data_IF_106009192936
#
_entry.id   IF_106009192936
#
_cell.length_a   1.000
_cell.length_b   1.000
_cell.length_c   1.000
_cell.angle_alpha   90.00
_cell.angle_beta   90.00
_cell.angle_gamma   90.00
#
_symmetry.space_group_name_H-M   'P 1'
#
loop_
_entity.id
_entity.type
_entity.pdbx_description
1 polymer ?
#
# COMPACT_ATOMS: atom_id res chain seq x y z
N UNK A 1 -40.59 -32.48 49.02
CA UNK A 1 -41.35 -33.64 49.34
C UNK A 1 -41.58 -33.87 50.59
N UNK A 2 -42.65 -33.46 51.41
CA UNK A 2 -42.26 -33.67 53.53
C UNK A 2 -43.08 -35.22 52.91
N UNK A 3 -42.30 -35.67 54.11
CA UNK A 3 -42.79 -37.46 54.27
C UNK A 3 -43.64 -37.32 55.47
N UNK A 4 -44.37 -36.44 55.79
CA UNK A 4 -44.96 -36.36 57.41
C UNK A 4 -46.19 -37.53 56.85
N UNK A 5 -46.93 -37.58 55.81
CA UNK A 5 -48.14 -37.86 55.54
C UNK A 5 -48.05 -39.65 55.66
N UNK A 6 -46.78 -40.18 55.95
CA UNK A 6 -46.68 -41.80 55.41
C UNK A 6 -46.72 -42.42 57.64
N UNK A 7 -47.92 -43.25 57.76
CA UNK A 7 -47.90 -43.94 59.06
C UNK A 7 -47.10 -44.42 59.40
N UNK A 8 -46.59 -45.66 58.36
CA UNK A 8 -45.62 -46.85 58.82
C UNK A 8 -44.60 -46.22 58.41
N UNK A 9 -43.65 -46.20 59.76
CA UNK A 9 -42.52 -45.39 60.47
C UNK A 9 -41.48 -46.15 60.19
N UNK A 10 -41.62 -47.57 59.49
CA UNK A 10 -39.78 -48.54 58.41
C UNK A 10 -40.32 -48.09 57.78
N UNK A 11 -41.04 -47.85 56.76
CA UNK A 11 -41.46 -47.26 55.16
C UNK A 11 -40.80 -45.71 55.37
N UNK A 12 -41.67 -45.28 56.34
CA UNK A 12 -40.97 -43.68 56.35
C UNK A 12 -39.31 -43.34 56.28
N UNK A 13 -39.10 -43.99 56.88
CA UNK A 13 -37.43 -44.03 57.56
C UNK A 13 -36.46 -44.68 56.52
N UNK A 14 -37.27 -45.58 55.51
CA UNK A 14 -36.36 -45.61 54.43
C UNK A 14 -36.72 -44.56 53.31
N UNK A 15 -37.40 -43.85 52.78
CA UNK A 15 -37.79 -43.25 52.23
C UNK A 15 -36.99 -41.92 53.02
N UNK A 16 -36.98 -41.73 53.82
CA UNK A 16 -36.11 -40.42 54.55
C UNK A 16 -34.43 -40.29 54.18
N UNK A 17 -34.09 -42.27 54.35
CA UNK A 17 -32.76 -42.30 54.30
C UNK A 17 -32.24 -42.34 52.95
N UNK A 18 -33.38 -42.65 51.64
CA UNK A 18 -33.33 -42.75 50.11
C UNK A 18 -33.39 -41.36 49.55
N UNK A 19 -33.81 -40.58 50.41
CA UNK A 19 -33.34 -38.97 50.20
C UNK A 19 -32.53 -38.01 50.49
N UNK A 20 -32.10 -38.81 52.26
CA UNK A 20 -30.61 -38.18 52.03
C UNK A 20 -29.37 -38.78 51.23
N UNK A 21 -29.61 -39.73 51.12
CA UNK A 21 -28.74 -40.51 50.00
C UNK A 21 -29.19 -39.87 48.29
N UNK A 22 -30.05 -39.68 48.03
CA UNK A 22 -30.54 -38.85 47.28
C UNK A 22 -29.86 -37.41 46.72
N UNK A 23 -29.99 -37.04 48.20
CA UNK A 23 -29.36 -35.27 48.57
C UNK A 23 -28.01 -35.06 48.67
N UNK A 24 -27.32 -36.37 49.09
CA UNK A 24 -26.04 -36.48 49.16
C UNK A 24 -25.23 -36.44 48.07
N UNK A 25 -25.73 -37.24 47.10
CA UNK A 25 -25.36 -37.42 45.49
C UNK A 25 -25.55 -36.16 44.71
N UNK A 26 -26.79 -35.26 44.81
CA UNK A 26 -27.29 -33.99 44.59
C UNK A 26 -26.45 -32.86 44.70
N UNK A 27 -25.72 -32.85 46.07
CA UNK A 27 -24.70 -31.97 46.50
C UNK A 27 -23.31 -32.43 45.99
N UNK A 28 -23.02 -33.81 46.01
CA UNK A 28 -21.67 -34.29 45.62
C UNK A 28 -21.20 -33.70 43.70
N UNK A 29 -23.12 -33.75 43.34
CA UNK A 29 -23.41 -33.51 42.21
C UNK A 29 -22.79 -32.06 41.96
N UNK A 30 -23.95 -31.27 42.45
CA UNK A 30 -23.46 -29.72 42.87
C UNK A 30 -21.95 -29.22 43.09
N UNK A 31 -21.43 -29.89 43.78
CA UNK A 31 -20.12 -29.74 43.97
C UNK A 31 -19.15 -30.39 42.84
N UNK A 32 -19.44 -31.05 42.34
CA UNK A 32 -18.34 -31.81 41.05
C UNK A 32 -19.66 -30.44 40.11
N UNK A 33 -20.27 -30.53 40.05
CA UNK A 33 -20.70 -29.40 39.02
C UNK A 33 -19.98 -28.13 39.31
N UNK A 34 -20.05 -27.36 40.79
CA UNK A 34 -19.22 -26.25 40.76
C UNK A 34 -17.79 -26.54 40.82
N UNK A 35 -17.11 -27.34 41.04
CA UNK A 35 -16.05 -27.96 40.47
C UNK A 35 -15.57 -27.85 39.27
N UNK A 36 -16.10 -28.15 38.19
CA UNK A 36 -16.31 -28.12 37.02
C UNK A 36 -16.90 -26.41 36.19
N UNK A 37 -17.65 -26.19 36.98
CA UNK A 37 -17.87 -25.04 36.49
C UNK A 37 -16.75 -23.75 36.63
N UNK A 38 -16.41 -23.99 37.77
CA UNK A 38 -14.63 -23.32 38.78
C UNK A 38 -13.89 -23.60 37.65
N UNK A 39 -13.32 -25.22 37.32
CA UNK A 39 -12.44 -25.53 35.95
C UNK A 39 -12.60 -25.05 34.61
N UNK A 40 -14.03 -25.05 34.45
CA UNK A 40 -14.33 -24.52 33.30
C UNK A 40 -14.56 -23.23 33.77
N UNK A 41 -15.16 -22.27 34.44
CA UNK A 41 -14.13 -20.92 34.53
C UNK A 41 -12.84 -20.53 34.13
N UNK A 42 -12.00 -21.23 35.04
CA UNK A 42 -10.65 -21.29 34.76
C UNK A 42 -10.10 -21.53 33.40
N UNK A 43 -10.76 -22.42 32.81
CA UNK A 43 -10.24 -23.16 31.60
C UNK A 43 -10.63 -22.18 30.56
N UNK A 44 -11.78 -22.29 30.35
CA UNK A 44 -12.54 -20.73 29.34
C UNK A 44 -11.74 -19.32 29.72
N UNK A 45 -11.57 -18.83 30.88
CA UNK A 45 -10.44 -17.92 30.77
C UNK A 45 -9.01 -18.42 29.90
N UNK A 46 -8.77 -19.67 29.77
CA UNK A 46 -7.71 -20.08 29.09
C UNK A 46 -8.01 -20.52 27.53
N UNK A 47 -8.89 -19.89 26.74
CA UNK A 47 -9.31 -20.01 25.34
C UNK A 47 -9.92 -18.65 24.98
N UNK A 48 -9.13 -17.52 25.39
CA UNK A 48 -8.60 -16.30 24.20
C UNK A 48 -7.55 -16.01 24.22
N UNK A 49 -6.26 -17.00 24.37
CA UNK A 49 -5.75 -16.35 23.73
C UNK A 49 -5.19 -15.68 22.31
N UNK A 50 -5.81 -14.77 21.85
CA UNK A 50 -5.51 -13.96 20.87
C UNK A 50 -4.39 -13.70 20.51
N UNK A 51 -3.68 -13.75 19.54
CA UNK A 51 -2.37 -13.59 19.19
C UNK A 51 -2.09 -12.02 19.71
N UNK A 52 -1.66 -12.50 20.60
CA UNK A 52 -0.84 -10.73 21.47
C UNK A 52 0.58 -10.79 20.94
N UNK A 53 1.27 -11.40 19.99
CA UNK A 53 2.07 -10.68 19.94
C UNK A 53 2.58 -9.73 18.97
N UNK A 54 1.03 -9.33 18.20
CA UNK A 54 1.00 -8.85 16.96
C UNK A 54 -0.04 -7.47 17.64
N UNK A 55 -1.06 -7.42 18.59
CA UNK A 55 -1.95 -6.15 18.77
C UNK A 55 -1.06 -5.64 19.74
N UNK A 56 -0.31 -6.38 20.25
CA UNK A 56 1.02 -4.99 21.24
C UNK A 56 1.89 -4.36 19.66
N UNK A 57 1.61 -4.57 18.90
CA UNK A 57 1.96 -3.39 17.37
C UNK A 57 1.22 -1.85 17.71
N UNK A 58 0.50 -1.73 18.57
CA UNK A 58 -0.22 -0.03 19.04
C UNK A 58 0.09 0.28 20.28
N UNK A 59 1.24 -0.23 20.92
CA UNK A 59 1.87 0.51 22.03
C UNK A 59 2.37 1.79 21.33
N UNK A 60 1.31 2.88 21.12
CA UNK A 60 1.87 4.34 21.45
C UNK A 60 2.80 4.86 22.21
N UNK A 61 3.57 4.76 22.41
CA UNK A 61 5.07 5.42 22.77
C UNK A 61 5.16 6.50 22.34
N UNK A 62 4.77 7.58 23.49
CA UNK A 62 5.05 8.79 22.71
C UNK A 62 6.71 9.01 22.65
N UNK A 63 7.09 8.25 21.59
CA UNK A 63 8.78 9.39 21.24
C UNK A 63 8.75 10.81 21.15
N UNK A 64 9.81 10.98 22.30
CA UNK A 64 10.60 12.60 22.09
C UNK A 64 10.39 13.08 20.99
N UNK A 65 10.16 14.57 21.36
CA UNK A 65 10.02 15.10 19.62
C UNK A 65 11.04 15.12 18.95
N UNK A 66 11.95 14.24 18.35
CA UNK A 66 13.33 13.89 17.37
C UNK A 66 12.86 14.20 16.22
N UNK A 67 13.43 15.36 15.52
CA UNK A 67 13.97 15.87 14.19
C UNK A 67 13.30 14.67 12.89
N UNK A 68 11.54 15.40 12.27
CA UNK A 68 11.46 13.86 11.35
C UNK A 68 12.50 14.17 10.32
N UNK A 69 13.08 12.77 10.39
CA UNK A 69 13.47 12.06 9.69
C UNK A 69 13.02 12.02 8.26
N UNK A 70 13.75 12.45 7.08
CA UNK A 70 12.99 11.82 5.65
C UNK A 70 13.01 10.78 5.38
N UNK A 71 11.81 9.77 5.13
CA UNK A 71 11.99 8.45 4.85
C UNK A 71 13.04 8.10 3.32
N UNK A 72 13.71 7.01 3.76
CA UNK A 72 14.80 6.44 2.77
C UNK A 72 14.04 6.44 1.38
N UNK A 73 14.42 6.17 0.11
CA UNK A 73 13.72 5.43 -1.02
C UNK A 73 13.79 4.26 -0.94
N UNK A 74 12.91 3.13 -1.36
CA UNK A 74 12.76 1.97 -1.27
C UNK A 74 14.42 1.26 -1.51
N UNK A 75 14.86 1.77 -3.08
CA UNK A 75 16.07 1.85 -3.38
C UNK A 75 17.29 1.79 -2.29
N UNK A 76 17.50 2.93 -1.77
CA UNK A 76 18.59 3.14 -0.46
C UNK A 76 17.90 2.18 0.82
N UNK A 77 16.95 2.22 0.84
CA UNK A 77 16.34 0.19 1.87
C UNK A 77 16.96 -0.82 1.69
N UNK A 78 16.80 -1.08 0.18
CA UNK A 78 17.27 -2.36 -0.38
C UNK A 78 18.41 -2.86 -0.07
N UNK A 79 19.26 -1.92 -0.87
CA UNK A 79 20.23 -1.63 -0.40
C UNK A 79 21.20 -2.00 0.47
N UNK A 80 20.69 -1.49 1.44
CA UNK A 80 21.17 -1.28 3.05
C UNK A 80 21.00 -2.25 3.33
N UNK A 81 19.40 -3.10 2.78
CA UNK A 81 19.20 -4.59 3.82
C UNK A 81 20.26 -5.78 2.86
N UNK A 82 20.50 -5.56 2.00
CA UNK A 82 21.23 -6.16 1.56
C UNK A 82 22.80 -6.55 1.45
N UNK A 83 23.57 -5.40 1.61
CA UNK A 83 24.55 -5.50 2.46
C UNK A 83 24.59 -5.97 3.98
N UNK A 84 23.70 -5.58 4.89
CA UNK A 84 23.26 -6.48 6.49
C UNK A 84 23.32 -7.74 5.97
N UNK A 85 22.21 -8.78 5.12
CA UNK A 85 22.17 -9.60 4.91
C UNK A 85 23.87 -10.24 4.32
N UNK A 86 24.60 -9.65 3.68
CA UNK A 86 25.62 -10.36 2.80
C UNK A 86 26.69 -10.15 4.18
N UNK A 87 26.88 -8.85 4.94
CA UNK A 87 28.03 -9.26 6.11
C UNK A 87 27.58 -10.51 7.31
N UNK A 88 26.04 -10.22 7.91
CA UNK A 88 25.81 -11.36 8.58
C UNK A 88 25.67 -12.52 8.32
N UNK A 89 25.87 -13.21 6.98
CA UNK A 89 26.18 -14.01 6.03
C UNK A 89 27.78 -14.42 6.08
N UNK A 90 28.58 -13.81 5.64
CA UNK A 90 30.26 -13.99 5.73
C UNK A 90 29.92 -14.24 7.31
N UNK A 91 29.59 -14.05 8.51
CA UNK A 91 30.19 -14.68 9.93
C UNK A 91 30.19 -13.18 10.25
N UNK A 92 30.07 -12.25 10.29
CA UNK A 92 30.25 -11.26 10.63
C UNK A 92 29.18 -10.56 11.93
N UNK A 93 29.48 -10.90 13.38
CA UNK A 93 28.36 -10.19 14.08
C UNK A 93 27.30 -8.91 13.87
N UNK A 94 26.21 -9.13 14.17
CA UNK A 94 24.72 -8.24 13.64
C UNK A 94 25.55 -6.85 14.41
N UNK A 95 25.91 -6.49 15.36
CA UNK A 95 26.39 -5.35 15.87
C UNK A 95 27.15 -4.78 15.11
N UNK A 96 28.20 -5.71 14.52
CA UNK A 96 29.42 -5.20 13.98
C UNK A 96 29.21 -4.25 12.49
N UNK A 97 27.78 -5.26 12.24
CA UNK A 97 27.22 -5.30 10.74
C UNK A 97 26.86 -3.96 11.10
N UNK A 98 26.06 -3.61 11.91
CA UNK A 98 25.61 -2.48 11.85
C UNK A 98 25.88 -1.33 12.40
N UNK A 99 27.36 -1.47 12.88
CA UNK A 99 28.00 -0.29 13.13
C UNK A 99 28.65 0.38 11.89
N UNK A 100 29.20 -0.61 10.83
CA UNK A 100 29.77 -0.43 9.80
C UNK A 100 28.94 0.43 8.62
N UNK A 101 27.04 -0.43 8.55
CA UNK A 101 26.29 0.79 8.01
C UNK A 101 26.45 1.99 8.87
N UNK A 102 26.32 2.28 9.95
CA UNK A 102 26.39 3.36 10.10
C UNK A 102 27.22 4.25 10.36
N UNK A 103 28.08 3.81 9.82
CA UNK A 103 29.46 4.87 9.55
C UNK A 103 29.51 4.68 7.58
N UNK A 104 29.03 3.82 7.17
CA UNK A 104 29.61 3.77 5.59
C UNK A 104 28.08 4.33 4.73
N UNK A 105 27.17 4.17 5.30
CA UNK A 105 25.66 4.39 4.77
C UNK A 105 25.59 6.35 4.32
N UNK A 106 25.28 6.87 2.79
CA UNK A 106 24.55 7.30 2.75
C UNK A 106 23.26 8.39 3.04
N UNK A 107 22.54 7.52 3.51
CA UNK A 107 21.26 7.67 3.77
C UNK A 107 21.53 8.26 4.94
N UNK A 108 21.08 9.67 5.55
CA UNK A 108 21.53 10.42 6.82
C UNK A 108 20.55 9.24 7.70
N UNK A 109 19.25 9.05 7.12
CA UNK A 109 18.00 8.25 8.33
C UNK A 109 18.45 7.09 8.53
N UNK A 110 19.06 6.49 7.55
CA UNK A 110 19.57 4.77 7.93
C UNK A 110 20.59 5.00 8.78
N UNK A 111 21.42 5.65 8.68
CA UNK A 111 22.70 6.27 9.36
C UNK A 111 22.19 6.28 10.54
N UNK A 112 21.25 7.25 11.33
CA UNK A 112 20.88 7.53 12.33
C UNK A 112 20.39 6.44 12.88
N UNK A 113 18.89 5.70 12.07
CA UNK A 113 18.70 4.24 12.48
C UNK A 113 19.60 2.93 12.63
N UNK A 114 20.16 2.72 11.65
CA UNK A 114 21.71 1.66 12.28
C UNK A 114 22.44 1.91 13.80
N UNK A 115 22.65 3.24 14.05
CA UNK A 115 23.31 3.43 14.58
C UNK A 115 22.59 3.37 16.24
N UNK A 116 21.14 3.78 16.26
CA UNK A 116 20.62 3.82 17.26
C UNK A 116 20.33 1.94 17.74
N UNK A 117 20.10 1.20 16.72
CA UNK A 117 19.84 0.04 16.89
C UNK A 117 21.06 -0.70 17.10
N UNK A 118 21.92 -0.62 16.68
CA UNK A 118 23.49 -0.76 17.47
C UNK A 118 23.79 -0.64 18.79
N UNK A 119 23.27 0.49 19.32
CA UNK A 119 23.35 0.85 20.84
C UNK A 119 22.38 0.36 21.22
N UNK A 120 21.02 -0.29 20.61
CA UNK A 120 20.18 -1.11 21.12
C UNK A 120 20.78 -2.26 21.83
N UNK A 121 21.11 -3.29 20.40
CA UNK A 121 21.66 -4.21 20.81
C UNK A 121 22.67 -4.27 21.64
N UNK A 122 23.92 -3.62 22.12
CA UNK A 122 24.74 -3.61 22.82
C UNK A 122 24.24 -3.30 23.95
N UNK A 123 22.97 -2.90 24.24
CA UNK A 123 21.99 -2.88 25.73
C UNK A 123 21.29 -4.54 25.70
N UNK A 124 21.70 -5.49 24.84
CA UNK A 124 20.64 -6.73 24.74
C UNK A 124 18.90 -6.40 24.05
N UNK A 125 18.63 -5.58 23.59
CA UNK A 125 17.56 -5.48 22.59
C UNK A 125 17.16 -6.30 21.60
N UNK A 126 16.25 -6.69 21.10
CA UNK A 126 16.60 -7.51 20.03
C UNK A 126 16.30 -6.46 18.39
N UNK A 127 16.71 -7.10 17.30
CA UNK A 127 16.71 -6.53 16.16
C UNK A 127 15.23 -5.56 15.90
N UNK A 128 14.43 -6.42 15.46
CA UNK A 128 13.06 -6.52 15.40
C UNK A 128 12.01 -4.86 16.41
N UNK A 129 12.95 -5.01 17.36
CA UNK A 129 12.35 -4.04 18.77
C UNK A 129 12.90 -2.92 18.16
N UNK A 130 13.97 -2.60 17.83
CA UNK A 130 14.85 -1.79 17.49
C UNK A 130 14.73 -1.06 15.87
N UNK A 131 13.98 -1.93 15.17
CA UNK A 131 13.06 -1.39 13.51
C UNK A 131 11.84 -0.98 13.93
N UNK A 132 10.96 -1.12 14.77
CA UNK A 132 9.52 -1.29 15.19
C UNK A 132 9.11 0.11 15.81
N UNK A 133 10.96 1.20 16.01
CA UNK A 133 10.41 2.57 16.97
C UNK A 133 10.29 3.46 15.30
N UNK A 134 10.75 2.59 14.06
CA UNK A 134 10.64 3.20 13.02
C UNK A 134 10.22 2.73 11.87
N UNK A 135 8.90 3.22 12.50
CA UNK A 135 7.15 1.97 11.32
C UNK A 135 7.11 3.11 9.47
N UNK A 136 7.80 4.18 9.94
CA UNK A 136 7.58 4.94 8.45
C UNK A 136 8.90 4.58 7.79
N UNK A 137 10.04 3.57 8.25
CA UNK A 137 11.20 3.17 7.26
C UNK A 137 10.83 1.91 6.99
N UNK A 138 10.25 0.86 8.10
CA UNK A 138 10.62 -0.41 8.04
C UNK A 138 9.12 -0.16 8.14
N UNK A 139 8.52 -1.07 7.59
CA UNK A 139 6.82 -1.68 7.00
C UNK A 139 6.41 -2.54 7.78
N UNK A 140 4.91 -3.45 8.08
CA UNK A 140 5.03 -4.25 9.07
C UNK A 140 5.51 -5.89 7.68
N UNK A 141 5.67 -5.86 6.96
CA UNK A 141 6.47 -7.17 6.25
C UNK A 141 7.55 -7.24 6.50
N UNK A 142 8.29 -6.59 6.12
CA UNK A 142 10.00 -5.93 7.16
C UNK A 142 9.30 -6.36 8.61
N UNK A 143 9.28 -5.85 9.52
CA UNK A 143 9.16 -6.31 10.53
C UNK A 143 8.93 -7.88 11.10
N UNK A 144 7.75 -8.42 10.11
CA UNK A 144 7.58 -9.73 10.09
C UNK A 144 8.60 -10.65 9.59
N UNK A 145 9.26 -10.45 8.66
CA UNK A 145 10.30 -11.27 8.21
C UNK A 145 11.54 -11.60 8.91
N UNK A 146 12.21 -10.17 9.79
CA UNK A 146 12.83 -10.03 10.65
C UNK A 146 12.99 -10.77 11.81
N UNK A 147 11.38 -10.46 12.15
CA UNK A 147 10.69 -11.69 13.64
C UNK A 147 11.20 -12.95 13.26
N UNK A 148 10.13 -13.09 11.77
CA UNK A 148 10.45 -15.16 11.73
C UNK A 148 11.97 -15.29 11.61
N UNK A 149 13.09 -14.61 11.18
CA UNK A 149 14.49 -14.68 10.75
C UNK A 149 15.33 -14.75 12.34
N UNK A 150 15.30 -13.80 12.94
CA UNK A 150 15.82 -13.50 14.24
C UNK A 150 14.94 -14.67 15.45
N UNK A 151 13.67 -14.93 15.62
CA UNK A 151 13.52 -16.22 16.11
C UNK A 151 14.22 -18.18 15.23
N UNK A 152 14.19 -17.83 14.26
CA UNK A 152 14.51 -18.82 13.72
C UNK A 152 16.26 -19.19 13.62
N UNK A 153 16.76 -17.84 13.67
CA UNK A 153 18.39 -18.02 13.52
C UNK A 153 18.82 -18.03 12.50
N UNK A 154 17.97 -17.16 11.25
CA UNK A 154 18.28 -17.23 10.16
C UNK A 154 17.97 -16.07 9.39
N UNK A 155 18.30 -15.20 10.13
CA UNK A 155 18.65 -13.86 9.83
C UNK A 155 19.22 -13.43 8.44
N UNK A 156 20.40 -13.54 7.76
CA UNK A 156 20.89 -13.26 6.39
C UNK A 156 19.91 -14.00 5.52
N UNK A 157 19.20 -14.95 5.80
CA UNK A 157 17.96 -15.79 4.70
C UNK A 157 16.66 -15.08 4.46
N UNK A 158 16.57 -14.40 5.62
CA UNK A 158 15.56 -13.79 5.61
C UNK A 158 15.71 -11.94 5.20
N UNK A 159 16.53 -11.27 5.41
CA UNK A 159 17.21 -10.08 4.75
C UNK A 159 17.29 -9.64 3.45
N UNK A 160 17.73 -11.11 3.07
CA UNK A 160 18.34 -11.53 1.60
C UNK A 160 16.78 -11.42 0.69
N UNK A 161 15.77 -11.88 1.21
CA UNK A 161 14.82 -12.43 0.89
C UNK A 161 13.52 -10.60 0.99
N UNK A 162 13.81 -9.75 2.04
CA UNK A 162 13.37 -8.83 2.07
C UNK A 162 14.25 -7.70 1.42
N UNK A 163 15.60 -7.76 1.15
CA UNK A 163 16.14 -6.90 -0.08
C UNK A 163 15.61 -7.40 -1.35
N UNK A 164 15.41 -8.10 -1.77
CA UNK A 164 14.93 -8.73 -3.22
C UNK A 164 13.85 -8.72 -3.52
N UNK A 165 12.82 -8.16 -2.39
CA UNK A 165 11.58 -7.78 -2.23
C UNK A 165 11.31 -6.27 -2.57
N UNK A 166 12.53 -5.49 -1.55
CA UNK A 166 12.54 -3.85 -2.11
C UNK A 166 13.09 -3.42 -3.19
N UNK A 167 13.97 -4.61 -3.95
CA UNK A 167 14.65 -4.44 -5.26
C UNK A 167 13.73 -4.17 -6.08
N UNK A 168 12.35 -5.88 -6.16
CA UNK A 168 11.43 -5.41 -6.88
C UNK A 168 10.42 -4.67 -6.97
N UNK A 169 10.27 -4.28 -5.99
CA UNK A 169 9.75 -2.85 -5.67
C UNK A 169 10.15 -1.27 -6.16
N UNK A 170 11.29 -1.17 -5.66
CA UNK A 170 12.16 0.05 -6.30
C UNK A 170 12.20 -0.23 -7.98
N UNK A 171 11.79 -1.76 -8.42
CA UNK A 171 12.30 -1.68 -9.97
C UNK A 171 11.02 -0.85 -10.75
N UNK A 172 9.95 -1.53 -10.21
CA UNK A 172 8.95 -1.95 -10.45
C UNK A 172 8.04 0.27 -10.49
N UNK A 173 8.61 0.68 -9.46
CA UNK A 173 8.27 2.30 -9.82
C UNK A 173 9.37 3.02 -10.24
N UNK A 174 10.38 2.64 -10.60
CA UNK A 174 11.65 3.35 -11.40
C UNK A 174 10.98 3.10 -12.85
N UNK A 175 10.38 2.16 -12.99
CA UNK A 175 10.35 1.86 -14.79
C UNK A 175 8.73 2.81 -15.07
N UNK A 176 8.02 2.85 -13.50
CA UNK A 176 6.58 3.59 -13.89
C UNK A 176 7.41 5.49 -14.00
N UNK A 177 8.22 5.58 -13.51
CA UNK A 177 8.49 6.84 -12.94
C UNK A 177 9.66 7.05 -14.70
N UNK A 178 10.37 6.32 -14.69
CA UNK A 178 11.13 5.99 -15.58
C UNK A 178 10.19 6.80 -17.15
N UNK A 179 8.72 5.84 -17.38
CA UNK A 179 8.11 6.29 -18.66
C UNK A 179 7.18 7.33 -18.39
N UNK A 180 7.23 7.89 -17.21
CA UNK A 180 6.56 9.31 -17.31
C UNK A 180 7.23 10.73 -17.24
N UNK A 181 9.12 10.23 -17.50
CA UNK A 181 9.48 11.14 -17.96
C UNK A 181 9.53 11.71 -18.91
N UNK A 182 9.29 11.43 -20.22
CA UNK A 182 8.96 11.51 -21.79
C UNK A 182 8.06 12.37 -21.60
N UNK A 183 6.49 12.24 -21.46
CA UNK A 183 5.25 13.25 -21.61
C UNK A 183 5.71 13.91 -20.68
N UNK A 184 6.16 13.99 -19.31
CA UNK A 184 6.57 15.30 -18.32
C UNK A 184 7.39 16.10 -19.08
N UNK A 185 8.20 15.69 -19.76
CA UNK A 185 9.61 16.52 -20.56
C UNK A 185 8.89 17.74 -21.90
N UNK A 186 7.76 16.65 -22.49
CA UNK A 186 7.37 17.32 -23.66
C UNK A 186 6.13 18.38 -23.20
N UNK A 187 5.43 18.21 -22.45
CA UNK A 187 4.39 18.59 -21.50
C UNK A 187 4.94 19.91 -21.45
N UNK A 188 6.05 19.95 -20.31
CA UNK A 188 6.62 21.10 -19.42
C UNK A 188 7.54 21.92 -21.44
N UNK A 189 7.72 21.25 -22.29
CA UNK A 189 8.52 22.21 -22.97
C UNK A 189 6.79 22.97 -23.82
N UNK A 190 5.92 22.07 -24.01
CA UNK A 190 5.07 22.98 -24.84
C UNK A 190 4.07 23.84 -23.40
N UNK A 191 3.88 23.99 -22.47
CA UNK A 191 3.90 24.45 -21.92
C UNK A 191 4.84 26.04 -21.76
N UNK A 192 6.05 25.70 -21.81
CA UNK A 192 6.79 26.95 -21.96
C UNK A 192 6.75 27.63 -22.82
N UNK A 193 6.73 26.90 -24.47
CA UNK A 193 6.31 28.07 -25.67
C UNK A 193 5.33 28.09 -25.31
N UNK A 194 4.12 27.61 -25.06
CA UNK A 194 2.83 28.67 -25.18
C UNK A 194 2.96 30.21 -24.15
N UNK A 195 3.42 29.68 -23.12
CA UNK A 195 4.06 30.85 -22.19
C UNK A 195 4.62 31.78 -23.06
N UNK A 196 5.66 31.54 -23.94
CA UNK A 196 6.26 32.66 -24.85
C UNK A 196 5.49 33.45 -25.64
N UNK A 197 4.55 32.59 -26.58
CA UNK A 197 3.75 33.28 -27.14
C UNK A 197 2.80 34.22 -26.87
N UNK A 198 2.11 33.75 -25.62
CA UNK A 198 1.11 34.35 -24.87
C UNK A 198 1.81 35.68 -24.61
N UNK A 199 3.15 35.65 -23.68
CA UNK A 199 3.60 37.16 -23.16
C UNK A 199 4.83 37.52 -23.91
N UNK A 200 4.97 37.35 -24.96
CA UNK A 200 5.87 37.57 -26.01
C UNK A 200 4.89 38.17 -27.61
N UNK A 201 4.33 36.93 -28.16
CA UNK A 201 3.76 37.48 -29.57
C UNK A 201 2.45 38.02 -29.83
N UNK A 202 1.57 37.20 -28.68
CA UNK A 202 0.27 38.02 -28.82
C UNK A 202 0.15 39.72 -28.55
N UNK A 203 0.89 40.14 -27.50
CA UNK A 203 0.68 41.56 -27.58
C UNK A 203 0.90 42.55 -28.96
N UNK A 204 2.10 41.65 -29.42
CA UNK A 204 2.50 42.14 -31.01
C UNK A 204 1.24 42.57 -32.21
N UNK A 205 0.65 41.16 -32.03
CA UNK A 205 -0.80 41.29 -32.42
C UNK A 205 -2.04 42.07 -32.00
N UNK A 206 -1.65 42.37 -30.55
CA UNK A 206 -2.59 43.35 -30.06
C UNK A 206 -2.43 44.78 -30.66
N UNK A 207 -1.66 45.08 -30.70
CA UNK A 207 -0.87 46.42 -31.16
C UNK A 207 -1.14 46.68 -32.63
N UNK A 208 -0.41 45.69 -33.28
CA UNK A 208 -1.20 45.76 -34.53
C UNK A 208 -2.97 45.95 -35.21
N UNK A 209 -3.67 45.29 -34.16
CA UNK A 209 -4.86 45.31 -34.01
C UNK A 209 -5.67 46.70 -33.61
N UNK A 210 -5.21 47.26 -32.57
CA UNK A 210 -4.88 48.25 -31.95
C UNK A 210 -5.32 49.70 -33.23
N UNK A 211 -4.04 49.82 -33.81
CA UNK A 211 -4.32 50.49 -35.09
C UNK A 211 -4.98 50.41 -36.22
N UNK A 212 -5.71 49.60 -35.73
CA UNK A 212 -6.62 49.20 -37.13
C UNK A 212 -8.02 49.71 -37.42
N UNK A 213 -8.73 50.04 -35.45
CA UNK A 213 -9.88 50.41 -35.00
C UNK A 213 -10.88 49.42 -35.35
N UNK A 214 -10.39 47.86 -35.23
CA UNK A 214 -11.43 46.43 -35.43
C UNK A 214 -10.99 46.13 -34.46
N UNK A 215 -12.54 45.00 -33.77
CA UNK A 215 -12.40 44.63 -32.14
C UNK A 215 -11.54 43.01 -32.75
N UNK A 216 -11.10 42.45 -31.97
CA UNK A 216 -10.58 41.57 -31.73
C UNK A 216 -11.47 40.33 -31.95
N UNK A 217 -11.12 38.89 -32.73
CA UNK A 217 -12.24 37.78 -32.66
C UNK A 217 -12.16 37.07 -31.46
N UNK A 218 -13.40 36.30 -31.10
CA UNK A 218 -13.64 35.73 -29.73
C UNK A 218 -12.37 35.03 -29.21
N UNK A 219 -12.33 34.04 -30.46
CA UNK A 219 -11.14 32.88 -29.97
C UNK A 219 -9.73 33.72 -29.75
N UNK A 220 -9.03 35.10 -30.76
CA UNK A 220 -7.90 36.15 -30.09
C UNK A 220 -8.20 36.73 -28.83
N UNK A 221 -9.29 37.08 -28.38
CA UNK A 221 -10.02 37.54 -27.00
C UNK A 221 -9.65 36.74 -26.13
N UNK A 222 -9.74 35.68 -26.19
CA UNK A 222 -9.54 34.66 -24.55
C UNK A 222 -7.93 34.30 -24.82
N UNK A 223 -6.82 34.35 -25.93
CA UNK A 223 -5.86 34.38 -25.28
C UNK A 223 -4.92 35.85 -25.23
N UNK A 224 -5.78 36.98 -25.36
CA UNK A 224 -5.37 38.13 -24.95
C UNK A 224 -5.46 38.34 -23.44
N UNK A 225 -6.68 37.56 -23.12
CA UNK A 225 -7.59 37.72 -21.88
C UNK A 225 -6.26 36.99 -20.69
N UNK A 226 -5.96 35.67 -21.39
CA UNK A 226 -5.19 34.66 -20.98
C UNK A 226 -3.32 35.51 -21.10
N UNK A 227 -2.92 36.11 -21.90
CA UNK A 227 -1.82 36.91 -22.05
C UNK A 227 -1.29 37.95 -20.96
N UNK A 228 -2.77 38.88 -20.58
CA UNK A 228 -2.97 39.94 -19.65
C UNK A 228 -2.90 39.70 -18.41
N UNK A 229 -3.94 38.09 -17.84
CA UNK A 229 -3.73 37.48 -16.75
C UNK A 229 -2.27 37.02 -16.45
N UNK A 230 -1.50 35.97 -17.13
CA UNK A 230 -0.53 35.94 -17.06
C UNK A 230 0.62 36.95 -16.91
N UNK A 231 0.75 38.28 -17.54
CA UNK A 231 1.23 39.52 -17.31
C UNK A 231 1.03 40.37 -16.02
N UNK A 232 -0.11 40.08 -15.74
CA UNK A 232 -0.16 41.15 -14.62
C UNK A 232 0.11 40.60 -12.84
N UNK A 233 1.24 41.28 -11.92
CA UNK A 233 1.70 40.54 -11.11
C UNK A 233 0.31 40.50 -10.06
N UNK A 234 -0.36 41.34 -10.22
CA UNK A 234 -1.88 41.16 -9.22
C UNK A 234 -2.04 39.65 -9.24
N UNK A 235 -2.21 39.13 -10.67
CA UNK A 235 -3.14 37.85 -11.11
C UNK A 235 -2.15 36.93 -10.16
N UNK A 236 -0.52 36.50 -10.38
CA UNK A 236 0.15 35.75 -9.91
C UNK A 236 -0.25 35.70 -8.57
N UNK A 237 -0.20 36.93 -7.55
CA UNK A 237 -0.56 36.87 -6.16
C UNK A 237 -2.04 36.64 -6.12
N UNK A 238 -2.90 36.49 -6.51
CA UNK A 238 -4.08 35.81 -6.61
C UNK A 238 -4.05 34.50 -6.80
N UNK A 239 -3.23 33.66 -8.04
CA UNK A 239 -3.75 32.74 -8.60
C UNK A 239 -2.94 31.65 -7.40
N UNK A 240 -1.31 31.97 -7.21
CA UNK A 240 -0.60 30.94 -5.77
C UNK A 240 -1.55 31.08 -5.15
N UNK A 241 -2.28 31.62 -3.90
CA UNK A 241 -3.11 31.38 -2.80
C UNK A 241 -4.17 30.46 -3.02
N UNK A 242 -4.81 30.76 -4.07
CA UNK A 242 -5.83 29.47 -4.77
C UNK A 242 -5.22 27.83 -5.37
N UNK A 243 -4.23 28.21 -5.84
CA UNK A 243 -3.74 26.74 -6.22
C UNK A 243 -2.84 26.04 -4.93
N UNK A 244 -2.29 26.78 -4.17
CA UNK A 244 -2.23 26.22 -3.00
C UNK A 244 -3.09 25.43 -1.77
N UNK A 245 -3.95 26.57 -2.03
CA UNK A 245 -4.96 25.81 -1.36
C UNK A 245 -5.87 24.11 -2.01
N UNK A 246 -5.74 24.61 -3.30
CA UNK A 246 -6.76 22.89 -4.24
C UNK A 246 -5.53 22.27 -4.13
N UNK A 247 -4.18 22.21 -4.21
CA UNK A 247 -3.16 21.17 -3.84
C UNK A 247 -3.48 21.17 -2.59
N UNK A 248 -3.57 21.72 -1.63
CA UNK A 248 -3.43 21.36 0.04
C UNK A 248 -5.23 20.62 0.08
N UNK A 249 -6.18 21.05 -0.59
CA UNK A 249 -7.49 20.25 -0.72
C UNK A 249 -7.66 18.91 -1.23
N UNK A 250 -6.86 18.83 -2.64
CA UNK A 250 -6.44 17.80 -3.48
C UNK A 250 -5.66 16.56 -2.52
N UNK A 251 -4.62 17.38 -1.75
CA UNK A 251 -3.50 16.41 -0.75
C UNK A 251 -5.13 15.74 0.61
N UNK A 252 -5.68 16.63 1.07
CA UNK A 252 -6.55 16.27 2.19
C UNK A 252 -7.91 15.10 1.88
N UNK A 253 -8.37 15.65 0.66
CA UNK A 253 -9.39 14.91 -0.16
C UNK A 253 -8.42 12.97 -0.58
N UNK A 254 -7.59 13.32 -1.02
CA UNK A 254 -6.68 11.98 -1.31
C UNK A 254 -6.30 10.79 -0.01
N UNK A 255 -6.68 11.46 1.05
CA UNK A 255 -6.51 10.48 2.17
C UNK A 255 -8.05 10.10 2.80
N UNK A 256 -9.21 10.55 2.22
CA UNK A 256 -10.75 10.58 2.63
C UNK A 256 -10.74 9.08 1.80
N UNK A 257 -11.81 8.18 3.06
CA UNK A 257 -11.98 7.18 2.69
C UNK A 257 -12.34 6.76 1.14
N UNK A 258 -13.81 7.94 1.06
CA UNK A 258 -14.63 7.87 0.22
C UNK A 258 -13.93 7.94 -1.62
N UNK A 259 -12.85 9.08 -1.32
CA UNK A 259 -11.85 9.70 -2.07
C UNK A 259 -11.57 8.75 -3.00
N UNK A 260 -10.78 7.39 -1.76
CA UNK A 260 -9.66 6.31 -2.16
C UNK A 260 -10.51 5.53 -2.99
N UNK A 261 -11.79 4.84 -2.56
CA UNK A 261 -12.69 3.80 -2.54
C UNK A 261 -13.09 4.41 -4.21
N UNK A 262 -13.48 5.70 -4.07
CA UNK A 262 -13.88 6.02 -5.71
C UNK A 262 -12.73 6.23 -6.82
N UNK A 263 -11.94 6.26 -6.64
CA UNK A 263 -10.53 5.89 -6.99
C UNK A 263 -9.90 4.92 -7.39
N UNK A 264 -9.72 4.00 -6.46
CA UNK A 264 -9.54 2.79 -6.52
C UNK A 264 -10.50 1.97 -7.49
N UNK A 265 -11.74 2.39 -7.42
CA UNK A 265 -13.02 2.07 -8.20
C UNK A 265 -12.55 2.23 -9.91
N UNK A 266 -12.50 3.22 -9.89
CA UNK A 266 -12.17 4.04 -11.07
C UNK A 266 -10.94 3.49 -11.89
N UNK A 267 -10.16 3.58 -11.47
CA UNK A 267 -9.20 2.79 -11.97
C UNK A 267 -8.98 1.48 -12.36
N UNK A 268 -9.79 0.44 -12.38
CA UNK A 268 -10.21 -0.93 -12.47
C UNK A 268 -11.23 -0.24 -14.00
N UNK A 269 -12.23 0.22 -14.12
CA UNK A 269 -12.96 0.39 -14.93
C UNK A 269 -12.60 1.29 -16.15
N UNK A 270 -11.33 1.52 -16.21
CA UNK A 270 -10.76 2.75 -17.37
C UNK A 270 -9.71 1.79 -18.12
N UNK A 271 -10.24 0.58 -19.65
CA UNK A 271 -9.12 0.54 -19.56
C UNK A 271 -7.78 0.40 -19.82
N UNK A 272 -7.56 1.91 -19.87
CA UNK A 272 -5.88 1.66 -19.92
C UNK A 272 -5.24 1.87 -18.12
N UNK A 273 -5.76 2.17 -17.74
CA UNK A 273 -5.15 1.75 -16.39
C UNK A 273 -5.49 0.52 -15.93
N UNK A 274 -7.15 -0.24 -15.75
CA UNK A 274 -7.68 -1.10 -15.78
C UNK A 274 -6.35 -2.71 -15.27
N UNK A 275 -5.55 -2.29 -16.66
CA UNK A 275 -4.47 -4.12 -16.55
C UNK A 275 -3.07 -3.50 -15.73
N UNK A 276 -2.64 -2.46 -15.34
CA UNK A 276 -1.27 -2.37 -14.75
C UNK A 276 -1.96 -2.24 -13.51
N UNK A 277 -3.02 -1.65 -13.10
CA UNK A 277 -3.45 -1.87 -11.42
C UNK A 277 -3.99 -3.10 -11.07
N UNK A 278 -4.37 -3.73 -12.03
CA UNK A 278 -4.44 -5.13 -11.56
C UNK A 278 -3.25 -6.50 -11.35
N UNK A 279 -2.59 -6.31 -12.66
CA UNK A 279 -1.06 -6.74 -12.88
C UNK A 279 0.31 -6.36 -11.63
N UNK A 280 0.00 -4.98 -10.99
CA UNK A 280 0.30 -4.72 -10.31
C UNK A 280 0.12 -5.15 -8.85
N UNK A 281 -1.13 -4.99 -8.64
CA UNK A 281 -1.73 -5.42 -7.34
C UNK A 281 -1.16 -7.07 -6.81
N UNK A 282 -1.56 -7.86 -8.01
CA UNK A 282 -1.08 -9.34 -8.34
C UNK A 282 0.14 -9.41 -8.45
N UNK A 283 1.03 -8.96 -8.74
CA UNK A 283 2.40 -8.94 -8.28
C UNK A 283 3.06 -8.83 -6.83
N UNK A 284 2.76 -7.57 -6.46
CA UNK A 284 2.92 -7.53 -5.33
C UNK A 284 2.54 -7.87 -4.19
N UNK A 285 1.15 -8.79 -4.57
CA UNK A 285 0.71 -9.90 -3.39
C UNK A 285 1.29 -11.17 -3.42
N UNK A 286 1.75 -11.36 -4.50
CA UNK A 286 2.45 -12.86 -5.44
C UNK A 286 4.04 -12.81 -4.25
N UNK A 287 4.36 -11.69 -4.58
CA UNK A 287 5.69 -11.09 -4.45
C UNK A 287 5.96 -11.34 -2.71
N UNK A 288 4.64 -10.79 -1.79
CA UNK A 288 5.32 -10.38 -0.76
C UNK A 288 4.35 -12.29 -0.08
N UNK A 289 3.78 -12.90 -0.58
CA UNK A 289 2.91 -14.22 -0.12
C UNK A 289 4.69 -14.95 -0.52
N UNK A 290 4.97 -14.95 -1.51
CA UNK A 290 5.92 -15.77 -2.01
C UNK A 290 6.86 -15.49 -0.59
N UNK A 291 7.55 -14.55 -0.51
CA UNK A 291 8.76 -14.00 0.65
C UNK A 291 8.45 -14.09 1.81
N UNK A 292 7.13 -14.58 2.32
CA UNK A 292 6.53 -14.69 3.58
C UNK A 292 6.64 -15.84 4.10
N UNK A 293 5.78 -16.65 2.89
CA UNK A 293 5.59 -18.35 2.70
C UNK A 293 7.15 -19.20 2.86
N UNK A 294 7.70 -18.74 1.89
CA UNK A 294 9.42 -18.94 2.49
C UNK A 294 10.10 -19.15 3.07
N UNK A 295 9.48 -17.79 4.12
CA UNK A 295 10.25 -17.67 5.20
C UNK A 295 9.44 -18.28 6.61
N UNK A 296 8.50 -19.63 6.15
CA UNK A 296 7.64 -19.93 7.45
C UNK A 296 6.63 -19.57 7.81
N UNK A 297 6.41 -17.82 7.82
CA UNK A 297 5.50 -17.41 8.10
C UNK A 297 3.86 -17.76 7.89
N UNK A 298 3.31 -18.36 8.95
CA UNK A 298 2.11 -19.15 8.20
C UNK A 298 1.04 -18.07 7.47
N UNK A 299 0.29 -18.95 6.66
CA UNK A 299 -0.31 -18.63 5.64
C UNK A 299 -1.44 -17.29 6.27
N UNK A 300 -2.13 -17.16 7.08
CA UNK A 300 -3.21 -16.80 7.35
C UNK A 300 -2.47 -15.13 7.91
N UNK A 301 -1.25 -15.47 8.67
CA UNK A 301 -0.35 -14.29 8.59
C UNK A 301 -0.13 -13.79 7.75
N UNK A 302 0.77 -13.84 6.74
CA UNK A 302 1.17 -13.94 5.38
C UNK A 302 0.08 -13.27 4.34
N UNK A 303 -1.18 -14.11 4.64
CA UNK A 303 -2.32 -13.32 4.09
C UNK A 303 -2.44 -11.59 4.51
N UNK A 304 -2.78 -11.71 6.06
CA UNK A 304 -2.75 -9.96 6.47
C UNK A 304 -1.99 -9.11 6.03
N UNK A 305 -0.59 -9.80 6.25
CA UNK A 305 0.27 -8.90 5.75
C UNK A 305 0.29 -8.43 4.27
N UNK A 306 0.49 -9.19 3.16
CA UNK A 306 -0.01 -9.20 1.92
C UNK A 306 -1.01 -8.09 1.26
N UNK A 307 -2.23 -8.36 2.59
CA UNK A 307 -2.95 -7.22 1.99
C UNK A 307 -2.36 -5.79 1.96
N UNK A 308 -1.33 -5.59 2.65
CA UNK A 308 -0.81 -4.04 3.37
C UNK A 308 -0.23 -3.70 2.25
N UNK A 309 0.42 -4.20 0.90
CA UNK A 309 1.42 -4.10 0.18
C UNK A 309 0.14 -3.74 -1.02
N UNK A 310 -1.20 -4.28 -0.95
CA UNK A 310 -1.81 -3.67 -2.06
C UNK A 310 -1.81 -2.32 -2.21
N UNK A 311 -1.97 -1.50 -3.06
CA UNK A 311 -2.18 -0.16 -3.44
C UNK A 311 -3.62 0.09 -3.62
N UNK A 312 -4.58 -1.05 -3.67
CA UNK A 312 -5.66 -0.71 -4.47
C UNK A 312 -6.87 -1.92 -3.11
N UNK A 313 -7.97 -0.68 -2.67
CA UNK A 313 -9.15 -1.25 -1.96
C UNK A 313 -9.43 -2.34 -2.36
N UNK A 314 -10.00 -2.50 -3.78
CA UNK A 314 -10.71 -3.73 -4.15
C UNK A 314 -10.25 -4.91 -4.18
N UNK A 315 -8.57 -4.68 -4.24
CA UNK A 315 -7.66 -5.85 -3.95
C UNK A 315 -7.29 -6.35 -2.48
N UNK A 316 -7.70 -5.27 -1.50
CA UNK A 316 -7.27 -5.20 -0.16
C UNK A 316 -8.46 -5.78 0.63
N UNK A 317 -9.82 -5.90 -0.15
CA UNK A 317 -10.71 -6.55 0.73
C UNK A 317 -11.45 -7.95 -0.31
N UNK A 318 -10.55 -8.56 -1.71
CA UNK A 318 -10.49 -9.58 -1.87
C UNK A 318 -9.37 -10.29 -1.00
N UNK A 319 -7.86 -9.90 -0.25
CA UNK A 319 -7.15 -10.47 0.24
C UNK A 319 -8.30 -10.43 2.00
N UNK A 320 -9.17 -9.40 2.37
CA UNK A 320 -10.13 -10.03 3.63
C UNK A 320 -10.65 -11.36 3.71
N UNK A 321 -11.29 -10.90 2.21
CA UNK A 321 -12.09 -12.19 1.84
C UNK A 321 -11.57 -13.47 2.19
N UNK A 322 -10.39 -13.68 1.64
CA UNK A 322 -9.46 -14.94 1.22
C UNK A 322 -9.48 -15.24 3.11
N UNK A 323 -8.68 -14.09 4.06
CA UNK A 323 -8.41 -14.34 5.15
C UNK A 323 -9.77 -15.22 6.24
N UNK A 324 -11.01 -14.73 5.87
CA UNK A 324 -12.00 -14.64 6.32
C UNK A 324 -12.09 -16.83 5.67
N UNK A 325 -12.53 -16.87 4.30
CA UNK A 325 -12.70 -17.91 4.26
C UNK A 325 -11.40 -19.14 4.35
N UNK A 326 -10.67 -18.91 4.62
CA UNK A 326 -9.13 -20.02 4.75
C UNK A 326 -9.84 -20.01 6.45
N UNK A 327 -10.22 -18.90 7.00
CA UNK A 327 -10.70 -19.20 8.37
C UNK A 327 -11.72 -20.22 8.73
N UNK A 328 -12.69 -20.49 7.82
CA UNK A 328 -13.76 -21.37 7.43
C UNK A 328 -13.36 -22.17 6.77
N UNK A 329 -12.15 -22.53 6.71
CA UNK A 329 -11.84 -24.15 5.94
C UNK A 329 -11.92 -24.18 4.58
N UNK A 330 -12.32 -22.80 3.45
CA UNK A 330 -12.78 -22.75 2.21
C UNK A 330 -11.07 -23.06 1.63
N UNK A 331 -10.72 -23.71 0.08
CA UNK A 331 -9.82 -23.29 -0.47
C UNK A 331 -9.77 -22.00 -1.02
N UNK A 332 -8.22 -21.04 -1.08
CA UNK A 332 -8.02 -19.94 -1.90
C UNK A 332 -8.60 -19.91 -3.03
N UNK A 333 -8.08 -21.02 -3.77
CA UNK A 333 -8.61 -20.65 -5.40
C UNK A 333 -9.80 -20.59 -5.44
N UNK A 334 -10.96 -21.09 -4.46
CA UNK A 334 -12.54 -20.72 -4.85
C UNK A 334 -12.62 -19.07 -4.34
N UNK A 335 -12.43 -18.89 -3.31
CA UNK A 335 -12.50 -17.16 -3.31
C UNK A 335 -11.97 -16.39 -4.48
N UNK A 336 -10.53 -16.65 -4.85
CA UNK A 336 -10.20 -16.04 -5.74
C UNK A 336 -11.13 -16.41 -7.68
N UNK A 337 -11.68 -17.85 -7.13
CA UNK A 337 -12.56 -17.59 -8.69
C UNK A 337 -13.68 -16.27 -8.98
N UNK A 338 -13.62 -16.28 -7.41
CA UNK A 338 -15.51 -15.54 -7.39
C UNK A 338 -14.96 -13.62 -7.91
N UNK A 339 -14.54 -13.74 -8.13
CA UNK A 339 -13.72 -12.03 -7.56
C UNK A 339 -13.46 -11.70 -9.40
N UNK A 340 -14.43 -10.59 -10.09
CA UNK A 340 -13.92 -9.80 -11.62
C UNK A 340 -12.53 -9.55 -11.80
N UNK A 341 -11.76 -8.84 -11.06
CA UNK A 341 -10.67 -8.36 -11.30
C UNK A 341 -9.43 -9.48 -11.70
N UNK A 342 -9.77 -11.05 -11.11
CA UNK A 342 -8.20 -11.99 -10.59
C UNK A 342 -8.81 -12.71 -11.89
N UNK A 343 -7.34 -12.83 -12.95
CA UNK A 343 -7.53 -13.51 -14.18
C UNK A 343 -7.61 -15.40 -13.65
N UNK A 344 -7.89 -15.97 -14.72
CA UNK A 344 -8.22 -17.86 -14.59
C UNK A 344 -6.59 -18.02 -13.57
N UNK A 345 -5.72 -17.60 -14.73
CA UNK A 345 -4.66 -17.90 -14.39
C UNK A 345 -3.88 -18.14 -13.30
N UNK A 346 -3.90 -17.00 -12.82
CA UNK A 346 -3.59 -16.70 -11.27
C UNK A 346 -4.94 -17.75 -10.07
N UNK A 347 -5.40 -17.97 -10.18
CA UNK A 347 -6.79 -18.82 -9.93
C UNK A 347 -6.36 -20.02 -9.59
N UNK A 348 -5.82 -20.66 -10.95
CA UNK A 348 -5.50 -21.93 -11.46
C UNK A 348 -3.79 -22.35 -10.62
N UNK A 349 -3.02 -20.99 -10.82
CA UNK A 349 -1.62 -21.83 -10.16
C UNK A 349 -2.07 -21.63 -8.16
N UNK A 350 -2.82 -21.07 -7.85
CA UNK A 350 -3.48 -21.16 -6.39
C UNK A 350 -4.14 -22.78 -6.50
N UNK A 351 -4.60 -23.40 -7.52
CA UNK A 351 -5.50 -24.17 -6.73
C UNK A 351 -4.38 -25.82 -7.28
N UNK A 352 -3.75 -25.37 -8.56
CA UNK A 352 -2.77 -26.74 -8.60
C UNK A 352 -1.84 -26.29 -6.92
N UNK A 353 -1.34 -25.29 -6.31
CA UNK A 353 -0.24 -24.92 -5.60
C UNK A 353 -1.05 -25.73 -4.12
N UNK A 354 -2.41 -25.83 -4.09
CA UNK A 354 -3.22 -26.29 -2.83
C UNK A 354 -3.41 -27.80 -3.36
N UNK A 355 -3.79 -28.15 -4.41
CA UNK A 355 -3.97 -29.10 -4.66
C UNK A 355 -2.81 -30.46 -4.69
N UNK A 356 -1.60 -30.33 -5.13
CA UNK A 356 -0.34 -30.82 -5.29
C UNK A 356 0.86 -30.28 -3.56
N UNK A 357 0.37 -29.30 -3.16
CA UNK A 357 1.20 -28.95 -2.02
C UNK A 357 2.62 -28.02 -2.02
N UNK A 358 2.45 -27.79 -3.61
CA UNK A 358 3.46 -26.64 -3.89
C UNK A 358 3.21 -25.27 -3.99
N UNK A 359 2.13 -24.63 -2.78
CA UNK A 359 2.02 -23.32 -3.34
C UNK A 359 3.18 -22.37 -3.55
N UNK A 360 4.41 -22.66 -2.62
CA UNK A 360 5.03 -22.34 -2.18
C UNK A 360 5.81 -21.16 -3.81
N UNK A 361 6.04 -22.49 -4.73
CA UNK A 361 5.95 -23.02 -5.98
C UNK A 361 5.41 -21.53 -7.06
N UNK A 362 4.33 -22.38 -6.60
CA UNK A 362 3.06 -21.55 -7.99
C UNK A 362 3.26 -19.77 -7.46
N UNK A 363 3.43 -19.36 -6.32
CA UNK A 363 3.30 -18.06 -5.66
C UNK A 363 4.21 -17.50 -6.40
N UNK A 364 5.57 -18.13 -6.51
CA UNK A 364 6.94 -17.30 -6.56
C UNK A 364 6.31 -17.34 -8.54
N UNK A 365 6.14 -18.22 -8.67
CA UNK A 365 6.16 -18.11 -10.15
C UNK A 365 4.86 -17.48 -10.85
N UNK A 366 4.20 -16.91 -10.00
CA UNK A 366 2.65 -16.03 -10.37
C UNK A 366 3.83 -14.36 -10.29
N UNK A 367 4.26 -14.23 -8.75
CA UNK A 367 5.11 -13.56 -8.62
C UNK A 367 6.42 -13.24 -9.53
N UNK A 368 6.91 -13.33 -10.47
CA UNK A 368 7.87 -13.24 -11.31
C UNK A 368 7.13 -12.97 -12.84
N UNK A 369 6.33 -13.98 -12.91
CA UNK A 369 5.03 -14.07 -14.41
C UNK A 369 4.56 -12.13 -13.77
N UNK A 370 3.82 -11.79 -13.30
CA UNK A 370 3.06 -10.35 -12.93
C UNK A 370 3.92 -9.07 -12.55
N UNK A 371 5.32 -9.69 -12.10
CA UNK A 371 6.28 -8.28 -12.16
C UNK A 371 6.24 -8.39 -13.75
N UNK A 372 6.86 -9.09 -14.61
CA UNK A 372 7.19 -9.03 -15.94
C UNK A 372 6.08 -8.78 -16.72
N UNK A 373 5.09 -8.84 -16.33
CA UNK A 373 3.41 -8.23 -17.32
C UNK A 373 3.15 -6.90 -16.74
N UNK A 374 3.44 -5.94 -15.60
CA UNK A 374 3.32 -4.81 -15.41
C UNK A 374 4.10 -4.24 -16.08
N UNK A 375 5.50 -4.89 -16.42
CA UNK A 375 6.78 -3.97 -17.34
C UNK A 375 6.48 -3.99 -18.41
N UNK A 376 5.73 -4.90 -19.11
CA UNK A 376 4.91 -4.66 -20.33
C UNK A 376 3.71 -3.51 -20.67
N UNK A 377 2.82 -4.26 -19.39
CA UNK A 377 1.85 -2.50 -19.48
C UNK A 377 2.23 -1.26 -19.18
N UNK A 378 3.40 -1.01 -18.91
CA UNK A 378 3.97 0.18 -18.48
C UNK A 378 4.40 0.74 -19.61
N UNK A 379 4.81 -0.46 -20.58
CA UNK A 379 5.40 -0.07 -21.72
C UNK A 379 4.18 0.41 -22.73
N UNK A 380 2.96 -0.33 -22.73
CA UNK A 380 1.97 -0.55 -23.55
C UNK A 380 1.27 0.59 -23.44
N UNK A 381 1.12 1.37 -22.25
CA UNK A 381 0.40 2.93 -21.32
C UNK A 381 1.50 3.98 -22.15
N UNK A 382 2.78 3.69 -21.85
CA UNK A 382 3.73 4.86 -22.81
C UNK A 382 3.35 4.88 -24.12
N UNK A 383 3.43 3.73 -25.24
CA UNK A 383 3.44 3.99 -26.35
C UNK A 383 1.58 4.45 -26.65
N UNK A 384 0.89 4.41 -25.94
CA UNK A 384 -0.54 5.01 -26.23
C UNK A 384 -0.78 6.61 -25.75
N UNK A 385 0.41 6.98 -24.97
CA UNK A 385 0.54 8.17 -24.41
C UNK A 385 1.25 8.99 -25.69
N UNK A 386 1.79 8.35 -26.80
CA UNK A 386 2.76 9.17 -27.23
C UNK A 386 1.64 9.88 -28.98
N UNK A 387 1.08 8.95 -29.24
CA UNK A 387 0.09 9.55 -30.28
C UNK A 387 -0.82 10.75 -29.56
N UNK A 388 -1.12 10.34 -28.37
CA UNK A 388 -2.12 11.35 -27.83
C UNK A 388 -1.55 12.51 -27.40
N UNK A 389 -0.31 12.41 -27.01
CA UNK A 389 0.77 14.10 -27.15
C UNK A 389 0.92 14.47 -28.28
N UNK A 390 1.34 14.16 -29.13
CA UNK A 390 1.49 14.35 -30.61
C UNK A 390 -0.31 15.03 -30.93
N UNK A 391 -1.43 14.39 -31.33
CA UNK A 391 -2.53 14.93 -31.36
C UNK A 391 -2.85 16.76 -30.53
N UNK A 392 -2.51 16.17 -29.07
CA UNK A 392 -2.58 17.22 -28.08
C UNK A 392 -1.49 18.66 -28.74
N UNK A 393 -0.16 18.52 -28.99
CA UNK A 393 0.21 19.47 -28.95
C UNK A 393 0.21 19.82 -30.91
N UNK A 394 -0.28 19.46 -31.70
CA UNK A 394 -0.52 19.87 -33.20
C UNK A 394 -2.11 20.22 -32.78
N UNK A 395 -2.94 20.20 -32.31
CA UNK A 395 -4.33 20.43 -31.13
C UNK A 395 -3.82 22.03 -31.02
N UNK A 396 -2.87 21.85 -30.09
CA UNK A 396 -2.93 23.30 -29.44
C UNK A 396 -2.53 24.30 -30.68
N UNK A 397 -0.85 24.01 -31.21
CA UNK A 397 -0.86 24.70 -32.12
C UNK A 397 -1.84 25.28 -33.59
N UNK A 398 -2.53 24.35 -33.52
CA UNK A 398 -3.32 24.56 -35.17
C UNK A 398 -4.40 25.86 -34.11
N UNK A 399 -4.72 25.56 -32.85
CA UNK A 399 -5.73 26.44 -31.41
C UNK A 399 -5.04 27.97 -32.09
N UNK A 400 -3.64 28.25 -31.71
CA UNK A 400 -2.97 29.19 -31.34
C UNK A 400 -2.78 30.04 -33.15
N UNK A 401 -2.18 29.02 -33.90
CA UNK A 401 -2.09 29.47 -34.88
C UNK A 401 -3.92 30.41 -36.13
N UNK A 402 -4.67 29.53 -35.64
CA UNK A 402 -6.10 30.10 -35.82
C UNK A 402 -6.31 31.19 -35.35
N UNK A 403 -6.24 31.39 -34.07
CA UNK A 403 -6.15 32.81 -33.44
C UNK A 403 -5.41 33.57 -33.59
N UNK A 404 -4.49 33.80 -34.40
CA UNK A 404 -3.13 34.48 -34.81
C UNK A 404 -3.78 34.90 -36.04
N UNK A 405 -3.97 33.93 -37.09
CA UNK A 405 -4.33 34.26 -38.25
C UNK A 405 -5.83 35.10 -38.80
N UNK A 406 -6.83 34.07 -38.12
CA UNK A 406 -8.01 35.19 -38.23
C UNK A 406 -8.15 36.45 -37.83
N UNK A 407 -7.76 37.26 -36.84
CA UNK A 407 -7.76 38.49 -36.72
C UNK A 407 -7.24 38.82 -38.67
N UNK A 408 -5.94 38.41 -38.82
CA UNK A 408 -5.29 39.11 -40.42
C UNK A 408 -6.41 39.42 -41.18
N UNK A 409 -7.20 38.22 -41.26
CA UNK A 409 -7.98 38.30 -42.49
C UNK A 409 -9.29 38.56 -42.49
N UNK A 410 -9.63 39.18 -41.00
CA UNK A 410 -10.78 40.46 -40.79
C UNK A 410 -10.03 41.65 -41.14
N UNK A 411 -8.97 42.20 -40.73
CA UNK A 411 -7.96 43.20 -41.31
C UNK A 411 -8.02 43.15 -42.84
N UNK A 412 -8.22 42.19 -43.43
CA UNK A 412 -8.20 42.17 -45.14
C UNK A 412 -9.34 42.35 -45.37
N UNK A 413 -10.24 42.29 -45.02
CA UNK A 413 -11.85 42.06 -45.44
C UNK A 413 -12.09 43.94 -45.03
N UNK A 414 -11.43 44.46 -44.33
CA UNK A 414 -12.26 45.51 -43.87
C UNK A 414 -11.17 46.82 -44.39
N UNK A 415 -10.41 46.06 -45.33
CA UNK A 415 -9.53 47.79 -45.94
C UNK A 415 -10.10 47.50 -47.75
N UNK A 416 -11.26 46.05 -48.12
CA UNK A 416 -11.42 46.47 -49.14
C UNK A 416 -12.79 46.90 -49.26
#
# INVERSE_FOLDING_TARGET
>A
MNYSFIEDPKIRGALERKREESNSIKSDKKLNTEINNKEVSNSTKIKVKKNKKFESLKAKKKLDPKKKLKTPSTKALAIATKQLSSMIRTGLPLLEALNILAESNENKTLKYIFRDASMGISRGSTFVSMLEKYPEVFNEMYLALVSAGETAGLLPDVLDREAGLLESLAKIKGQISSALAYPIAIFTLTIAVIIIMLVFVIPIFVDMYASSGADLPGLTQILVDASNAIKDPSFLIKVIPVLVILIFFLKRQSKTSSFINWRDKTLLKLPITKDLVTKSCLANFSRTLSALNSAGVPILESLTISKRTLGNKVFQRIADKMNTEIQAGQPIYKVLATEEPIPIMFTSMFRIGEETGELSEMVNKLADFYEDEVSTSVKSLTSILEPLMIVFVAGVVAFILVAMYLPMFNMMSTVS
#
